data_IF_040160115685
#
_entry.id   IF_040160115685
#
_cell.length_a   1.000
_cell.length_b   1.000
_cell.length_c   1.000
_cell.angle_alpha   90.00
_cell.angle_beta   90.00
_cell.angle_gamma   90.00
#
_symmetry.space_group_name_H-M   'P 1'
#
loop_
_entity.id
_entity.type
_entity.pdbx_description
1 polymer ?
#
# COMPACT_ATOMS: atom_id res chain seq x y z
N UNK A 1 -8.54 1.35 -19.05
CA UNK A 1 -8.24 0.04 -17.43
C UNK A 1 -6.73 0.14 -17.26
N UNK A 2 -5.93 0.55 -17.98
CA UNK A 2 -4.51 1.00 -17.79
C UNK A 2 -4.08 1.35 -16.64
N UNK A 3 -4.91 2.64 -16.06
CA UNK A 3 -4.66 3.60 -15.12
C UNK A 3 -5.46 3.35 -13.92
N UNK A 4 -6.16 2.35 -13.94
CA UNK A 4 -6.80 1.71 -12.71
C UNK A 4 -5.73 0.61 -11.90
N UNK A 5 -4.89 -0.55 -13.39
CA UNK A 5 -4.01 -0.96 -12.81
C UNK A 5 -2.74 -0.40 -12.37
N UNK A 6 -2.14 0.66 -13.06
CA UNK A 6 -0.94 1.75 -12.67
C UNK A 6 -1.39 1.77 -11.19
N UNK A 7 -2.56 2.35 -10.51
CA UNK A 7 -3.14 3.40 -9.38
C UNK A 7 -3.08 1.14 -7.87
N UNK A 8 -3.53 0.55 -8.64
CA UNK A 8 -4.09 -0.63 -8.29
C UNK A 8 -2.23 -1.02 -7.55
N UNK A 9 -1.33 -0.92 -8.63
CA UNK A 9 -0.02 -1.58 -8.22
C UNK A 9 1.24 -0.42 -7.39
N UNK A 10 0.63 0.69 -7.40
CA UNK A 10 1.21 1.75 -7.04
C UNK A 10 0.87 1.44 -5.33
N UNK A 11 -0.64 1.57 -5.42
CA UNK A 11 -0.98 1.42 -3.60
C UNK A 11 -0.59 0.19 -2.90
N UNK A 12 -0.72 -0.69 -3.58
CA UNK A 12 -0.09 -2.05 -3.17
C UNK A 12 1.94 -2.09 -3.08
N UNK A 13 2.36 -0.70 -3.15
CA UNK A 13 3.29 -0.64 -3.54
C UNK A 13 4.38 -1.90 -4.12
N UNK A 14 3.80 -2.40 -5.62
CA UNK A 14 4.32 -3.41 -5.87
C UNK A 14 5.08 -3.08 -7.27
N UNK A 15 5.38 -1.65 -7.71
CA UNK A 15 5.62 -1.11 -8.32
C UNK A 15 6.34 -1.74 -9.78
N UNK A 16 5.47 -2.99 -10.22
CA UNK A 16 5.23 -3.24 -11.69
C UNK A 16 5.15 -2.06 -12.53
N UNK A 17 6.11 -1.62 -12.86
CA UNK A 17 5.49 -0.17 -14.10
C UNK A 17 6.45 -0.90 -15.57
N UNK A 18 4.98 -0.69 -16.27
CA UNK A 18 5.33 -0.74 -18.13
C UNK A 18 4.63 0.88 -17.97
N UNK A 19 4.00 1.58 -17.46
CA UNK A 19 3.29 2.72 -17.17
C UNK A 19 4.20 3.24 -16.35
N UNK A 20 4.32 4.75 -16.73
CA UNK A 20 4.91 5.75 -16.15
C UNK A 20 4.21 7.38 -15.84
N UNK A 21 4.03 7.48 -14.56
CA UNK A 21 3.85 8.84 -14.37
C UNK A 21 4.55 10.03 -14.92
N UNK A 22 3.58 11.10 -15.68
CA UNK A 22 4.76 12.09 -16.46
C UNK A 22 4.44 13.51 -15.93
N UNK A 23 5.20 14.14 -15.41
CA UNK A 23 4.87 15.65 -14.92
C UNK A 23 4.19 15.48 -13.26
N UNK A 24 3.34 16.26 -13.33
CA UNK A 24 3.25 16.05 -11.68
C UNK A 24 2.37 14.97 -11.37
N UNK A 25 2.19 14.08 -12.06
CA UNK A 25 1.73 12.52 -11.74
C UNK A 25 2.55 11.97 -11.04
N UNK A 26 3.87 11.97 -10.88
CA UNK A 26 4.59 11.16 -10.02
C UNK A 26 4.93 11.83 -8.48
N UNK A 27 4.32 12.78 -8.07
CA UNK A 27 4.17 13.44 -6.83
C UNK A 27 3.12 12.96 -5.99
N UNK A 28 1.93 12.44 -7.43
CA UNK A 28 0.59 11.45 -7.23
C UNK A 28 0.81 10.20 -6.73
N UNK A 29 1.37 9.71 -7.48
CA UNK A 29 1.78 7.76 -7.49
C UNK A 29 2.90 8.18 -5.93
N UNK A 30 3.83 8.98 -5.55
CA UNK A 30 4.39 8.78 -4.39
C UNK A 30 3.19 8.90 -3.39
N UNK A 31 2.32 10.05 -3.06
CA UNK A 31 1.47 9.95 -2.37
C UNK A 31 0.81 8.79 -1.93
N UNK A 32 0.13 8.26 -3.11
CA UNK A 32 -0.94 7.33 -3.39
C UNK A 32 0.18 5.59 -2.69
N UNK A 33 1.10 6.04 -3.01
CA UNK A 33 2.08 4.78 -2.75
C UNK A 33 2.44 4.76 -1.05
N UNK A 34 2.54 5.81 0.08
CA UNK A 34 2.96 6.06 0.72
C UNK A 34 1.16 5.89 1.89
N UNK A 35 0.45 6.62 1.10
CA UNK A 35 -1.12 5.89 1.75
C UNK A 35 -1.24 4.25 1.79
N UNK A 36 -1.26 3.76 0.58
CA UNK A 36 -0.69 2.10 0.06
C UNK A 36 -0.33 1.36 1.99
N UNK A 37 1.28 2.07 2.12
CA UNK A 37 2.18 1.67 2.80
C UNK A 37 1.33 1.83 3.98
N UNK A 38 1.02 2.91 4.23
CA UNK A 38 0.07 3.51 6.14
C UNK A 38 -1.23 2.55 6.26
N UNK A 39 -1.90 1.36 5.26
CA UNK A 39 -2.44 1.04 5.42
C UNK A 39 -1.72 -0.24 5.48
N UNK A 40 -1.31 -0.88 5.18
CA UNK A 40 -0.50 -2.23 5.01
C UNK A 40 -0.08 -1.98 6.36
N UNK A 41 0.59 -1.20 6.59
CA UNK A 41 1.64 -1.08 8.42
C UNK A 41 0.61 -1.12 9.29
N UNK A 42 -0.54 -0.53 9.13
CA UNK A 42 -2.00 0.03 10.60
C UNK A 42 -2.58 -1.56 10.27
N UNK A 43 -2.91 -1.92 9.31
CA UNK A 43 -3.05 -3.50 9.00
C UNK A 43 -2.06 -4.69 9.25
N UNK A 44 -0.72 -4.48 9.45
CA UNK A 44 0.31 -5.53 10.26
C UNK A 44 0.08 -5.23 11.31
N UNK A 45 0.18 -3.97 12.03
CA UNK A 45 -0.20 -3.91 13.81
C UNK A 45 -1.10 -4.59 14.19
N UNK A 46 -2.45 -4.02 13.97
CA UNK A 46 -3.99 -4.95 14.24
C UNK A 46 -3.36 -6.26 13.80
N UNK A 47 -3.23 -6.54 13.22
CA UNK A 47 -2.51 -8.50 12.94
C UNK A 47 -1.60 -8.66 13.78
N UNK A 48 -0.91 -8.00 14.32
CA UNK A 48 0.15 -7.94 15.49
C UNK A 48 -0.02 -8.15 16.93
N UNK A 49 -1.60 -6.85 17.07
CA UNK A 49 -2.63 -6.89 18.05
C UNK A 49 -2.84 -8.32 18.74
N UNK A 50 -3.80 -8.49 17.27
CA UNK A 50 -4.51 -9.47 17.92
C UNK A 50 -3.87 -10.46 17.59
N UNK A 51 -2.68 -10.70 17.33
CA UNK A 51 -1.89 -12.38 17.35
C UNK A 51 -1.66 -12.18 18.94
N UNK A 52 -0.23 -11.18 19.34
CA UNK A 52 -0.43 -11.42 20.74
C UNK A 52 -1.82 -11.38 21.90
N UNK A 53 -2.58 -10.69 21.33
CA UNK A 53 -3.68 -11.10 22.20
C UNK A 53 -4.00 -12.57 22.51
N UNK A 54 -4.22 -13.06 21.10
CA UNK A 54 -4.80 -14.64 21.14
C UNK A 54 -4.08 -15.58 21.62
N UNK A 55 -2.16 -15.00 21.84
CA UNK A 55 -1.26 -15.75 22.68
C UNK A 55 -0.96 -15.51 24.54
N UNK A 56 -1.63 -14.41 24.59
CA UNK A 56 -2.53 -14.41 26.28
C UNK A 56 -3.42 -15.50 26.73
N UNK A 57 -4.28 -15.54 25.94
CA UNK A 57 -5.96 -16.61 26.34
C UNK A 57 -5.31 -17.80 26.13
N UNK A 58 -3.84 -18.44 26.31
CA UNK A 58 -3.19 -20.18 26.27
C UNK A 58 -2.29 -20.06 27.78
#
# INVERSE_FOLDING_TARGET
MDQFYFSLINMTTLGLGDVYPVGHLRFLAGVESLTGFLLLSCSASYVFQSMHHGVEER
#
